data_IF_090833921862
#
_entry.id   IF_090833921862
#
_cell.length_a   1.000
_cell.length_b   1.000
_cell.length_c   1.000
_cell.angle_alpha   90.00
_cell.angle_beta   90.00
_cell.angle_gamma   90.00
#
_symmetry.space_group_name_H-M   'P 1'
#
loop_
_entity.id
_entity.type
_entity.pdbx_description
1 polymer ?
#
# COMPACT_ATOMS: atom_id res chain seq x y z
N UNK A 1 13.59 -12.19 0.71
CA UNK A 1 11.87 -11.41 0.26
C UNK A 1 11.61 -9.74 1.01
N UNK A 2 11.03 -8.99 0.56
CA UNK A 2 11.28 -7.90 1.58
C UNK A 2 9.71 -7.27 1.14
N UNK A 3 9.20 -6.73 2.29
CA UNK A 3 7.85 -5.99 2.67
C UNK A 3 7.83 -4.75 2.12
N UNK A 4 6.77 -4.32 1.28
CA UNK A 4 6.74 -2.76 1.37
C UNK A 4 5.45 -2.46 2.36
N UNK A 5 5.85 -1.37 3.45
CA UNK A 5 5.01 -1.21 4.21
C UNK A 5 4.48 0.46 4.05
N UNK A 6 3.01 0.36 3.78
CA UNK A 6 2.67 1.63 3.54
C UNK A 6 1.79 1.83 4.93
N UNK A 7 1.43 2.89 5.17
CA UNK A 7 0.57 4.30 5.80
C UNK A 7 -0.14 4.95 5.52
N UNK A 8 -1.53 5.02 5.18
CA UNK A 8 -1.81 6.31 5.49
C UNK A 8 -3.62 6.38 5.91
N UNK A 9 -3.98 7.90 6.28
CA UNK A 9 -4.98 8.18 6.87
C UNK A 9 -6.25 8.40 5.64
N UNK A 10 -7.01 7.85 5.95
CA UNK A 10 -8.12 7.96 4.67
C UNK A 10 -9.66 8.59 5.39
N UNK A 11 -9.34 9.83 4.16
CA UNK A 11 -10.56 10.90 4.13
C UNK A 11 -11.77 10.41 3.51
N UNK A 12 -11.95 9.72 2.81
CA UNK A 12 -13.36 9.15 1.66
C UNK A 12 -12.94 7.44 1.75
N UNK A 13 -13.73 6.51 2.81
CA UNK A 13 -13.54 5.07 2.34
C UNK A 13 -14.08 4.67 1.16
N UNK A 14 -15.15 5.31 0.59
CA UNK A 14 -15.74 4.59 -0.51
C UNK A 14 -14.73 4.88 -1.57
N UNK A 15 -14.39 6.11 -1.82
CA UNK A 15 -13.48 6.33 -3.10
C UNK A 15 -12.05 5.96 -2.71
N UNK A 16 -11.63 5.90 -1.55
CA UNK A 16 -9.98 4.88 -1.52
C UNK A 16 -10.58 3.50 -1.95
N UNK A 17 -11.38 2.67 -1.53
CA UNK A 17 -11.67 1.33 -1.63
C UNK A 17 -11.87 1.04 -3.36
N UNK A 18 -12.74 2.05 -4.12
CA UNK A 18 -12.61 2.40 -5.47
C UNK A 18 -10.94 1.81 -6.08
N UNK A 19 -10.63 3.27 -5.33
CA UNK A 19 -9.46 3.70 -6.09
C UNK A 19 -8.05 2.15 -6.01
N UNK A 20 -8.24 1.38 -4.61
CA UNK A 20 -7.79 0.47 -4.59
C UNK A 20 -7.84 -0.94 -5.37
N UNK A 21 -9.08 -0.88 -5.39
CA UNK A 21 -9.50 -1.94 -6.70
C UNK A 21 -9.15 -1.39 -8.15
N UNK A 22 -9.39 -0.81 -8.55
CA UNK A 22 -9.04 0.10 -9.45
C UNK A 22 -7.60 0.35 -10.13
N UNK A 23 -7.09 0.45 -9.24
CA UNK A 23 -5.29 1.32 -9.56
C UNK A 23 -4.86 0.61 -8.90
N UNK A 24 -4.62 0.30 -7.86
CA UNK A 24 -3.63 0.06 -6.74
C UNK A 24 -3.59 -1.52 -6.70
N UNK A 25 -4.29 -2.16 -6.92
CA UNK A 25 -4.14 -3.94 -6.84
C UNK A 25 -3.83 -4.14 -8.36
N UNK A 26 -4.59 -3.80 -9.04
CA UNK A 26 -3.98 -4.19 -10.22
C UNK A 26 -2.69 -3.41 -10.79
N UNK A 27 -2.57 -2.05 -10.49
CA UNK A 27 -0.40 -2.10 -10.95
C UNK A 27 0.19 -2.75 -10.24
N UNK A 28 -0.18 -2.95 -8.76
CA UNK A 28 1.13 -3.50 -7.90
C UNK A 28 1.05 -4.84 -7.99
N UNK A 29 0.05 -5.70 -8.24
CA UNK A 29 0.12 -7.15 -8.72
C UNK A 29 0.81 -7.48 -9.75
N UNK A 30 0.82 -6.29 -10.57
CA UNK A 30 1.31 -6.53 -12.03
C UNK A 30 2.76 -6.29 -12.19
N UNK A 31 3.08 -5.45 -10.55
CA UNK A 31 4.83 -5.14 -10.64
C UNK A 31 5.32 -6.50 -11.15
N UNK A 32 6.45 -5.95 -11.40
CA UNK A 32 8.16 -6.97 -11.09
C UNK A 32 8.32 -7.48 -9.35
N UNK A 33 8.45 -9.04 -9.34
CA UNK A 33 8.82 -9.34 -8.02
C UNK A 33 7.69 -9.65 -7.19
N UNK A 34 6.54 -9.13 -7.64
CA UNK A 34 5.41 -9.04 -6.37
C UNK A 34 5.04 -10.99 -6.11
N UNK A 35 4.89 -10.97 -5.06
CA UNK A 35 4.31 -12.30 -4.41
C UNK A 35 2.94 -12.59 -3.20
N UNK A 36 2.56 -11.46 -2.67
CA UNK A 36 1.22 -11.18 -2.21
C UNK A 36 1.15 -9.65 -1.33
N UNK A 37 -0.38 -9.71 -1.02
CA UNK A 37 0.12 -8.12 -0.55
C UNK A 37 -1.70 -7.97 0.22
N UNK A 38 -1.57 -7.51 1.03
CA UNK A 38 -2.87 -7.33 2.14
C UNK A 38 -3.00 -5.48 2.06
N UNK A 39 -4.16 -5.01 1.93
CA UNK A 39 -4.25 -4.18 2.05
C UNK A 39 -5.69 -3.56 3.23
N UNK A 40 -5.26 -2.93 4.49
CA UNK A 40 -6.31 -2.98 5.42
C UNK A 40 -6.62 -1.73 6.27
N UNK A 41 -7.34 -1.56 6.57
CA UNK A 41 -8.02 0.17 7.80
C UNK A 41 -8.49 -0.61 9.00
N UNK A 42 -8.51 0.49 9.65
CA UNK A 42 -9.11 0.20 10.70
C UNK A 42 -10.91 -0.03 10.73
N UNK A 43 -11.00 -0.59 11.58
CA UNK A 43 -12.62 -0.83 11.72
C UNK A 43 -13.34 0.07 12.86
N UNK A 44 -13.70 0.84 13.19
CA UNK A 44 -14.48 1.86 14.36
C UNK A 44 -13.39 2.73 14.49
N UNK A 45 -13.79 3.71 15.30
CA UNK A 45 -13.12 4.69 15.72
C UNK A 45 -13.26 6.17 15.20
N UNK A 46 -12.83 7.22 15.42
CA UNK A 46 -13.13 8.27 15.08
C UNK A 46 -12.40 8.66 13.32
N UNK A 47 -11.21 7.74 13.59
CA UNK A 47 -10.71 8.22 11.86
C UNK A 47 -9.90 6.71 11.83
N UNK A 48 -9.73 6.56 10.18
CA UNK A 48 -9.61 5.54 9.63
C UNK A 48 -8.83 5.33 8.68
N UNK A 49 -7.50 4.95 9.19
CA UNK A 49 -6.09 4.56 8.88
C UNK A 49 -6.23 3.17 8.40
N UNK A 50 -5.24 3.07 7.16
CA UNK A 50 -4.71 2.16 6.24
C UNK A 50 -3.54 2.19 6.51
N UNK A 51 -3.36 0.60 6.49
CA UNK A 51 -2.13 0.10 6.40
C UNK A 51 -1.74 -1.39 5.51
N UNK A 52 -1.06 -1.20 4.66
CA UNK A 52 -0.82 -2.01 3.49
C UNK A 52 0.53 -3.11 3.56
N UNK A 53 0.65 -4.17 3.60
CA UNK A 53 1.57 -5.18 3.73
C UNK A 53 1.76 -5.55 2.41
N UNK A 54 2.77 -5.30 1.21
CA UNK A 54 2.80 -5.72 0.15
C UNK A 54 4.38 -6.63 0.45
N UNK A 55 4.45 -7.77 0.01
CA UNK A 55 5.57 -8.74 -0.34
C UNK A 55 6.41 -8.80 -1.81
N UNK A 56 7.67 -8.83 -1.72
CA UNK A 56 8.09 -8.45 -3.28
C UNK A 56 9.38 -9.25 -2.88
N UNK A 57 9.86 -10.07 -4.11
CA UNK A 57 11.40 -10.64 -4.30
C UNK A 57 12.09 -10.40 -3.47
N UNK A 58 12.75 -8.81 -3.86
CA UNK A 58 13.95 -8.04 -3.76
C UNK A 58 13.20 -6.42 -3.18
N UNK A 59 14.61 -6.54 -2.28
CA UNK A 59 14.45 -4.68 -1.81
C UNK A 59 14.06 -3.28 -3.22
N UNK A 60 14.86 -3.85 -4.58
CA UNK A 60 14.53 -2.99 -5.36
C UNK A 60 13.48 -3.20 -6.08
N UNK A 61 12.11 -4.32 -6.26
CA UNK A 61 11.40 -4.32 -6.72
C UNK A 61 10.37 -3.86 -5.15
N UNK A 62 10.71 -4.10 -4.26
CA UNK A 62 9.44 -3.71 -3.37
C UNK A 62 9.70 -1.84 -3.43
N UNK A 63 11.05 -0.92 -3.34
CA UNK A 63 10.81 0.28 -3.50
C UNK A 63 10.41 0.87 -4.64
N UNK A 64 10.60 0.16 -5.95
CA UNK A 64 10.01 0.58 -6.80
C UNK A 64 8.30 0.73 -7.03
N UNK A 65 7.77 -0.06 -6.56
CA UNK A 65 6.31 -0.26 -6.39
C UNK A 65 6.20 0.83 -5.28
N UNK A 66 6.74 1.28 -3.75
CA UNK A 66 6.31 2.25 -3.19
C UNK A 66 6.63 3.34 -3.81
N UNK A 67 7.77 3.81 -4.75
CA UNK A 67 7.67 4.96 -5.29
C UNK A 67 6.37 5.38 -6.75
N UNK A 68 5.35 4.08 -6.53
CA UNK A 68 4.42 4.37 -7.56
C UNK A 68 3.20 4.32 -6.58
N UNK A 69 3.53 3.75 -5.91
CA UNK A 69 1.94 4.03 -4.72
C UNK A 69 1.82 5.07 -3.76
N UNK A 70 3.16 6.00 -4.21
CA UNK A 70 3.58 6.83 -3.35
C UNK A 70 2.61 8.08 -4.67
N UNK A 71 2.93 7.87 -6.02
CA UNK A 71 2.57 8.89 -6.44
C UNK A 71 1.11 8.88 -6.81
N UNK A 72 0.19 7.68 -6.97
CA UNK A 72 -1.03 7.55 -6.51
C UNK A 72 -1.78 7.99 -5.32
N UNK A 73 -1.35 8.00 -4.24
CA UNK A 73 -1.49 8.60 -3.39
C UNK A 73 -1.51 10.27 -3.44
N UNK A 74 -0.33 10.82 -4.27
CA UNK A 74 -0.30 12.04 -4.21
C UNK A 74 -1.12 12.83 -4.99
N UNK A 75 -1.92 11.80 -6.10
CA UNK A 75 -3.04 12.28 -6.97
C UNK A 75 -4.33 12.37 -6.50
N UNK A 76 -4.54 11.62 -5.32
CA UNK A 76 -5.94 11.86 -4.75
C UNK A 76 -5.72 12.53 -2.85
N UNK A 77 -5.53 13.64 -2.84
CA UNK A 77 -5.06 14.23 -1.94
C UNK A 77 -6.42 14.31 -0.50
N UNK A 78 -7.29 14.41 -1.03
CA UNK A 78 -8.56 14.74 -0.89
C UNK A 78 -9.42 13.51 -0.59
N UNK A 79 -8.88 12.74 -0.94
CA UNK A 79 -9.35 11.15 -0.09
C UNK A 79 -8.23 10.20 0.64
N UNK A 80 -7.05 10.49 0.28
CA UNK A 80 -6.01 9.81 1.38
C UNK A 80 -4.95 10.56 1.89
N UNK A 81 -3.97 10.26 2.97
CA UNK A 81 -2.96 10.95 3.32
C UNK A 81 -1.68 9.83 3.64
N UNK A 82 -0.71 9.89 2.71
CA UNK A 82 0.17 9.16 2.91
C UNK A 82 0.69 9.25 3.88
N UNK A 83 0.89 8.75 4.94
CA UNK A 83 1.64 9.03 6.42
C UNK A 83 3.27 8.19 6.33
N UNK A 84 3.28 7.48 5.61
CA UNK A 84 4.74 6.42 5.50
C UNK A 84 4.68 5.27 4.69
N UNK A 85 5.99 5.20 4.07
CA UNK A 85 6.29 4.43 2.72
C UNK A 85 7.59 3.70 3.76
N UNK A 86 7.54 2.61 4.07
CA UNK A 86 9.04 1.64 4.26
C UNK A 86 9.15 0.62 3.65
N UNK A 87 10.41 0.04 3.92
CA UNK A 87 10.45 -1.18 2.96
C UNK A 87 11.42 -1.97 4.11
N UNK A 88 11.39 -3.31 4.18
CA UNK A 88 11.28 -3.94 5.48
C UNK A 88 11.91 -5.45 4.78
N UNK A 89 13.07 -6.25 5.59
CA UNK A 89 13.52 -7.51 5.34
C UNK A 89 12.60 -8.75 5.84
N UNK A 90 11.75 -9.38 5.12
CA UNK A 90 10.91 -10.50 5.26
C UNK A 90 11.97 -11.32 6.26
N UNK A 91 11.93 -11.64 7.44
CA UNK A 91 12.88 -12.24 8.14
C UNK A 91 12.78 -13.57 8.51
N UNK A 92 11.05 -14.14 8.74
CA UNK A 92 9.97 -15.47 8.64
C UNK A 92 8.98 -15.52 8.23
N UNK A 93 8.40 -16.51 7.91
CA UNK A 93 7.28 -16.70 7.09
C UNK A 93 6.59 -17.64 7.83
N UNK A 94 5.48 -17.91 7.63
CA UNK A 94 4.65 -19.47 7.84
C UNK A 94 4.01 -20.03 7.18
#
# INVERSE_FOLDING_TARGET
>A
MHALVVRVTIHNADRTREVLNSQVVPQVSGAPGFKTGYWTWTTGGVETNGLSMIIFDSEENARAAGDRVSAIAADAPDDVTLDGVEVREVVASA
#
